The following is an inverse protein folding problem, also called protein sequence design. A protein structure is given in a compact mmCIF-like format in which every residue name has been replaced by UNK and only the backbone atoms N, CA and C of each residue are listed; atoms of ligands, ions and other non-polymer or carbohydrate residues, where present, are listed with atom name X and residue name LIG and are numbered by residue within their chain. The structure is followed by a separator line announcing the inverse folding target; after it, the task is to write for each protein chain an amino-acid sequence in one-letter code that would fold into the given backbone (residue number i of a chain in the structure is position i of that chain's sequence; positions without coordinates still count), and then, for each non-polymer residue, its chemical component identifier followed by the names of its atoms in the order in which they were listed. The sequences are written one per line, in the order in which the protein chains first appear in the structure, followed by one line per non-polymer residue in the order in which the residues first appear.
data_IF_553552978037
#
_entry.id   IF_553552978037
#
_cell.length_a   1.000
_cell.length_b   1.000
_cell.length_c   1.000
_cell.angle_alpha   90.00
_cell.angle_beta   90.00
_cell.angle_gamma   90.00
#
_symmetry.space_group_name_H-M   'P 1'
#
loop_
_entity.id
_entity.type
_entity.pdbx_description
1 polymer ?
#
# COMPACT_ATOMS: atom_id res chain seq x y z
N UNK A 1 0.00 -18.43 6.26
CA UNK A 1 1.40 -18.08 5.39
C UNK A 1 1.40 -18.97 4.59
N UNK A 2 1.64 -20.37 4.89
CA UNK A 2 2.35 -21.10 3.70
C UNK A 2 1.78 -21.08 2.29
N UNK A 3 0.40 -20.74 2.57
CA UNK A 3 -0.36 -20.87 0.74
C UNK A 3 0.75 -19.28 0.51
N UNK A 4 0.47 -18.23 0.93
CA UNK A 4 0.71 -17.21 0.38
C UNK A 4 2.69 -17.46 -0.28
N UNK A 5 3.50 -18.39 0.21
CA UNK A 5 4.77 -18.30 -0.22
C UNK A 5 4.43 -19.15 -1.55
N UNK A 6 3.59 -20.53 -1.62
CA UNK A 6 3.35 -21.19 -2.53
C UNK A 6 2.75 -20.64 -3.76
N UNK A 7 1.87 -19.29 -3.73
CA UNK A 7 0.86 -18.70 -4.34
C UNK A 7 2.44 -17.22 -5.39
N UNK A 8 3.28 -17.38 -4.28
CA UNK A 8 4.57 -16.57 -5.07
C UNK A 8 5.42 -17.36 -5.62
N UNK A 9 5.55 -18.45 -5.19
CA UNK A 9 6.88 -19.53 -5.97
C UNK A 9 5.83 -19.66 -7.58
N UNK A 10 4.66 -19.78 -7.53
CA UNK A 10 3.85 -19.92 -8.71
C UNK A 10 3.81 -19.26 -9.69
N UNK A 11 3.77 -17.85 -9.23
CA UNK A 11 3.68 -16.51 -9.68
C UNK A 11 5.41 -15.93 -10.82
N UNK A 12 6.28 -16.80 -9.79
CA UNK A 12 7.49 -16.91 -10.31
C UNK A 12 8.10 -18.04 -11.36
N UNK A 13 7.60 -19.52 -10.99
CA UNK A 13 7.18 -20.17 -12.21
C UNK A 13 6.98 -20.16 -13.50
N UNK A 14 6.19 -18.87 -13.55
CA UNK A 14 5.37 -18.69 -14.77
C UNK A 14 6.13 -17.26 -15.27
N UNK A 15 7.17 -17.06 -14.69
CA UNK A 15 8.01 -15.59 -15.02
C UNK A 15 7.75 -14.49 -14.66
N UNK A 16 6.93 -14.01 -13.90
CA UNK A 16 6.78 -12.61 -13.50
C UNK A 16 7.41 -12.43 -12.21
N UNK A 17 7.92 -10.78 -11.82
CA UNK A 17 8.34 -10.38 -11.48
C UNK A 17 8.14 -9.15 -10.73
N UNK A 18 6.42 -8.82 -10.68
CA UNK A 18 5.88 -7.97 -10.34
C UNK A 18 4.78 -8.56 -10.04
N UNK A 19 3.92 -7.94 -8.97
CA UNK A 19 2.61 -8.17 -8.29
C UNK A 19 1.58 -7.01 -8.18
N UNK A 20 0.57 -7.27 -8.88
CA UNK A 20 -0.58 -6.34 -8.00
C UNK A 20 -1.47 -7.30 -7.03
N UNK A 21 -1.91 -6.47 -5.64
CA UNK A 21 -2.78 -6.81 -5.35
C UNK A 21 -4.48 -5.99 -5.10
N UNK A 22 -5.19 -6.82 -4.79
CA UNK A 22 -6.75 -6.11 -5.20
C UNK A 22 -7.49 -5.69 -4.54
N UNK A 23 -6.71 -6.30 -3.01
CA UNK A 23 -7.52 -5.99 -1.71
C UNK A 23 -7.98 -4.72 -1.49
N UNK A 24 -8.69 -4.16 -1.32
CA UNK A 24 -9.59 -2.88 -1.03
C UNK A 24 -8.73 -2.17 -0.53
N UNK A 25 -8.02 -2.56 0.83
CA UNK A 25 -6.98 -1.81 1.38
C UNK A 25 -6.44 -2.95 2.19
N UNK A 26 -5.35 -3.45 1.55
CA UNK A 26 -4.17 -4.16 1.27
C UNK A 26 -3.55 -3.89 3.21
N UNK A 27 -3.00 -2.00 3.50
CA UNK A 27 -2.13 -1.90 4.36
C UNK A 27 -2.75 -1.80 5.70
N UNK A 28 -4.18 -2.74 6.19
CA UNK A 28 -5.28 -2.52 7.15
C UNK A 28 -4.52 -3.09 8.33
N UNK A 29 -4.07 -4.38 8.30
CA UNK A 29 -3.28 -4.60 9.27
C UNK A 29 -2.01 -4.65 9.10
N UNK A 30 -1.08 -3.94 10.43
CA UNK A 30 0.30 -3.42 9.80
C UNK A 30 1.14 -5.05 10.25
N UNK A 31 0.66 -5.91 11.04
CA UNK A 31 1.09 -6.93 11.56
C UNK A 31 1.37 -8.08 10.26
N UNK A 32 0.14 -8.13 9.28
CA UNK A 32 0.31 -9.03 8.28
C UNK A 32 0.68 -8.39 7.16
N UNK A 33 0.94 -7.23 7.37
CA UNK A 33 1.46 -6.50 6.04
C UNK A 33 3.24 -6.69 6.32
N UNK A 34 3.87 -6.39 7.59
CA UNK A 34 5.19 -7.01 7.81
C UNK A 34 5.46 -8.34 7.56
N UNK A 35 4.87 -8.88 8.16
CA UNK A 35 4.75 -10.76 7.24
C UNK A 35 5.13 -11.15 5.92
N UNK A 36 4.02 -10.10 5.10
CA UNK A 36 3.83 -10.41 3.50
C UNK A 36 5.03 -9.61 3.13
N UNK A 37 5.40 -8.48 3.61
CA UNK A 37 6.68 -8.12 2.70
C UNK A 37 7.79 -8.73 2.83
N UNK A 38 8.18 -9.54 4.19
CA UNK A 38 9.07 -10.48 4.39
C UNK A 38 9.12 -11.01 3.30
N UNK A 39 8.02 -12.03 3.19
CA UNK A 39 7.97 -13.17 1.78
C UNK A 39 8.35 -12.31 0.52
N UNK A 40 7.79 -10.71 -0.02
CA UNK A 40 7.71 -10.89 -1.06
C UNK A 40 9.50 -10.37 -1.50
N UNK A 41 10.08 -9.17 -0.36
CA UNK A 41 11.08 -9.55 -0.51
C UNK A 41 12.45 -10.71 -0.33
N UNK A 42 11.89 -11.77 0.21
CA UNK A 42 13.01 -13.01 -0.26
C UNK A 42 12.56 -13.82 -1.40
N UNK A 43 11.38 -13.48 -2.15
CA UNK A 43 11.04 -13.91 -3.33
C UNK A 43 11.32 -12.97 -4.88
N UNK A 44 11.80 -11.55 -3.87
CA UNK A 44 12.18 -10.55 -4.76
C UNK A 44 11.30 -9.64 -5.78
N UNK A 45 10.40 -9.51 -5.35
CA UNK A 45 8.74 -9.37 -5.92
C UNK A 45 9.19 -7.79 -6.09
N UNK A 46 9.08 -7.31 -7.23
CA UNK A 46 8.17 -5.95 -6.65
C UNK A 46 6.66 -5.83 -6.70
N UNK A 47 5.82 -4.70 -5.83
CA UNK A 47 4.27 -5.06 -5.63
C UNK A 47 3.56 -3.54 -5.84
N UNK A 48 2.61 -3.55 -5.68
CA UNK A 48 1.63 -2.54 -5.65
C UNK A 48 0.29 -2.88 -5.43
N UNK A 49 -0.63 -1.95 -4.89
CA UNK A 49 -1.61 -2.26 -3.70
C UNK A 49 -3.09 -1.41 -3.88
N UNK A 50 -3.79 -1.35 -3.55
CA UNK A 50 -5.01 -0.43 -2.92
C UNK A 50 -4.81 0.41 -1.28
N UNK A 51 -4.70 1.74 -1.31
CA UNK A 51 -4.46 1.93 -0.28
C UNK A 51 -5.74 3.43 0.27
N UNK A 52 -5.81 3.47 1.74
CA UNK A 52 -6.27 4.38 2.24
C UNK A 52 -5.44 5.20 3.12
N UNK A 53 -5.61 6.72 2.45
CA UNK A 53 -4.69 7.52 3.60
C UNK A 53 -4.94 7.63 4.98
N UNK A 54 -6.39 7.48 5.94
CA UNK A 54 -6.14 7.34 7.22
C UNK A 54 -5.40 6.03 7.72
N UNK A 55 -6.00 5.04 6.89
CA UNK A 55 -4.77 3.85 7.47
C UNK A 55 -3.40 3.92 7.34
N UNK A 56 -3.16 4.28 6.51
CA UNK A 56 -1.72 4.89 6.45
C UNK A 56 -1.08 5.57 7.58
N UNK A 57 -1.53 6.97 7.74
CA UNK A 57 -1.23 7.99 9.01
C UNK A 57 -1.91 7.51 10.29
N UNK A 58 -2.57 6.48 10.38
CA UNK A 58 -2.96 5.49 11.56
C UNK A 58 -1.51 4.57 11.85
N UNK A 59 -0.71 3.86 10.76
CA UNK A 59 0.48 2.99 11.36
C UNK A 59 1.79 3.33 11.06
N UNK A 60 1.88 4.75 10.95
CA UNK A 60 3.41 5.51 11.42
C UNK A 60 3.78 6.03 10.09
N UNK A 61 2.61 6.82 9.22
CA UNK A 61 2.26 7.65 8.18
C UNK A 61 3.49 7.06 7.19
N UNK A 62 4.69 8.24 7.14
CA UNK A 62 5.97 8.16 5.95
C UNK A 62 6.86 7.00 6.46
N UNK A 63 6.71 6.22 7.58
CA UNK A 63 7.98 5.44 8.10
C UNK A 63 7.56 4.29 7.63
N UNK A 64 6.37 3.96 7.59
CA UNK A 64 5.51 2.62 7.44
C UNK A 64 5.00 2.34 5.77
N UNK A 65 5.10 3.58 4.88
CA UNK A 65 5.83 3.78 3.79
C UNK A 65 6.88 3.37 3.38
N UNK A 66 7.73 3.86 4.27
CA UNK A 66 9.41 3.85 3.26
C UNK A 66 9.81 2.06 3.79
N UNK A 67 8.89 1.82 5.22
CA UNK A 67 9.26 0.28 5.08
C UNK A 67 8.71 -0.56 4.11
N UNK A 68 7.52 -0.16 3.70
CA UNK A 68 7.14 -1.26 2.78
C UNK A 68 8.08 -1.07 1.21
N UNK A 69 8.49 0.06 0.84
CA UNK A 69 9.38 0.61 -0.47
C UNK A 69 10.53 -0.32 -0.43
N UNK A 70 10.82 0.00 1.02
CA UNK A 70 12.54 -1.29 1.25
C UNK A 70 11.95 -2.77 0.72
N UNK A 71 10.41 -2.99 0.76
CA UNK A 71 10.06 -4.68 0.65
C UNK A 71 9.65 -4.72 -0.76
N UNK A 72 9.97 -3.37 -1.58
CA UNK A 72 9.04 -3.99 -2.93
C UNK A 72 7.55 -2.84 -3.25
N UNK A 73 7.56 -2.22 -2.35
CA UNK A 73 6.40 -1.36 -2.58
C UNK A 73 6.97 -0.18 -3.46
N UNK A 74 6.20 0.00 -5.10
CA UNK A 74 6.47 0.79 -5.88
C UNK A 74 5.58 2.19 -6.50
N UNK A 75 4.10 1.38 -6.27
CA UNK A 75 3.09 2.32 -6.72
C UNK A 75 1.67 1.71 -5.61
N UNK A 76 1.19 3.18 -5.39
CA UNK A 76 -0.10 3.04 -4.55
C UNK A 76 -0.74 3.55 -5.37
N UNK A 77 -2.44 2.44 -4.98
CA UNK A 77 -3.85 3.45 -5.50
C UNK A 77 -4.64 3.70 -4.22
N UNK A 78 -4.17 5.15 -4.17
CA UNK A 78 -4.93 5.80 -3.62
C UNK A 78 -6.46 6.41 -3.45
N UNK A 79 -7.20 5.60 -2.67
CA UNK A 79 -8.49 6.37 -2.71
C UNK A 79 -8.73 7.89 -1.79
N UNK A 80 -8.00 8.80 -2.76
CA UNK A 80 -8.64 10.38 -2.61
C UNK A 80 -10.05 10.96 -2.64
N UNK A 81 -10.82 10.64 -3.52
CA UNK A 81 -11.31 10.31 -4.49
C UNK A 81 -12.38 12.30 -4.27
N UNK A 82 -11.72 13.31 -3.83
CA UNK A 82 -11.93 14.49 -3.89
C UNK A 82 -11.02 15.67 -3.32
N UNK A 83 -10.56 16.19 -3.84
CA UNK A 83 -10.30 17.50 -3.42
C UNK A 83 -11.08 18.85 -2.68
N UNK A 84 -12.38 18.41 -2.26
CA UNK A 84 -13.48 19.44 -1.55
C UNK A 84 -13.70 18.72 -0.52
N UNK A 85 -13.75 19.33 0.78
CA UNK A 85 -13.80 18.64 2.27
C UNK A 85 -15.59 18.62 2.60
N UNK A 86 -16.60 19.58 1.36
CA UNK A 86 -17.74 19.29 1.44
C UNK A 86 -18.19 17.46 0.99
N UNK A 87 -17.48 17.53 -0.27
CA UNK A 87 -17.53 16.12 -1.20
C UNK A 87 -17.25 14.73 -0.35
N UNK A 88 -16.08 14.82 0.41
CA UNK A 88 -15.73 14.30 1.83
C UNK A 88 -16.58 13.76 2.39
N UNK A 89 -17.28 15.00 3.28
CA UNK A 89 -18.06 14.79 4.20
C UNK A 89 -19.66 14.25 3.62
N UNK A 90 -19.53 14.51 1.97
CA UNK A 90 -21.22 14.00 1.66
C UNK A 90 -21.01 12.84 1.58
N UNK A 91 -20.02 11.73 1.35
CA UNK A 91 -19.70 10.48 0.49
C UNK A 91 -19.48 9.73 1.82
N UNK A 92 -19.48 10.46 3.51
CA UNK A 92 -18.36 9.49 4.51
C UNK A 92 -17.31 9.06 4.12
N UNK A 93 -16.49 9.45 3.81
CA UNK A 93 -14.84 9.46 3.30
C UNK A 93 -14.06 9.32 4.31
N UNK A 94 -14.57 9.85 5.39
CA UNK A 94 -13.86 10.05 6.77
C UNK A 94 -12.34 10.48 6.51
N UNK A 95 -11.91 11.23 5.77
CA UNK A 95 -10.35 11.67 5.86
C UNK A 95 -10.58 13.59 4.94
N UNK A 96 -9.50 14.38 5.50
CA UNK A 96 -9.78 15.16 5.37
C UNK A 96 -8.83 15.86 4.26
N UNK A 97 -9.05 16.78 3.60
CA UNK A 97 -8.16 16.92 2.07
C UNK A 97 -6.68 17.14 2.31
N UNK A 98 -6.43 18.08 3.56
CA UNK A 98 -5.23 17.78 4.16
C UNK A 98 -4.19 16.29 4.05
N UNK A 99 -4.96 15.72 4.80
CA UNK A 99 -4.60 14.45 5.45
C UNK A 99 -4.70 13.37 3.99
N UNK A 100 -5.08 13.40 2.62
CA UNK A 100 -4.78 13.24 1.44
C UNK A 100 -3.89 13.65 0.80
N UNK A 101 -3.76 14.73 0.89
CA UNK A 101 -2.08 15.57 0.37
C UNK A 101 -0.65 15.52 1.10
N UNK A 102 -1.09 15.07 1.96
CA UNK A 102 0.11 15.22 3.29
C UNK A 102 0.63 13.64 2.70
N UNK A 103 -0.22 12.33 2.58
CA UNK A 103 0.19 10.73 2.25
C UNK A 103 0.33 11.13 0.64
N UNK A 104 0.24 11.46 -0.09
CA UNK A 104 0.72 11.67 -1.63
C UNK A 104 2.13 12.65 -1.37
N UNK A 105 2.21 13.62 -0.98
CA UNK A 105 3.57 14.23 -0.30
C UNK A 105 4.83 12.82 0.21
N UNK A 106 4.27 12.11 1.28
CA UNK A 106 4.86 11.23 1.48
C UNK A 106 5.24 10.20 0.44
N UNK A 107 4.45 9.82 -0.29
CA UNK A 107 4.81 9.10 -1.14
C UNK A 107 5.89 9.60 -2.42
N UNK A 108 5.53 10.76 -2.64
CA UNK A 108 6.22 11.66 -3.84
C UNK A 108 8.06 11.57 -2.57
N UNK A 109 7.88 11.87 -1.45
CA UNK A 109 9.48 12.38 -0.84
C UNK A 109 9.84 10.23 -0.70
N UNK A 110 9.60 9.55 -0.48
CA UNK A 110 9.82 7.99 -0.40
C UNK A 110 10.17 7.40 -1.94
N UNK A 111 9.73 7.90 -2.59
CA UNK A 111 9.96 7.34 -4.26
C UNK A 111 8.45 6.36 -4.67
N UNK A 112 7.11 6.33 -3.97
CA UNK A 112 6.39 5.18 -4.28
C UNK A 112 5.46 5.94 -5.31
N UNK A 113 5.06 5.64 -6.32
CA UNK A 113 4.12 6.51 -7.59
C UNK A 113 2.86 6.17 -7.05
#
# INVERSE_FOLDING_TARGET
MHRLTEEFQQIKDIGFSAIQFYDDILPINPRRVREMCGHLKRFGFIWRCFCRVDIISKHGGKEYLQFMYDHGLREVLIGAESGSQKILDNIHKETTVEQNATVLQWCDEVGIR
#
